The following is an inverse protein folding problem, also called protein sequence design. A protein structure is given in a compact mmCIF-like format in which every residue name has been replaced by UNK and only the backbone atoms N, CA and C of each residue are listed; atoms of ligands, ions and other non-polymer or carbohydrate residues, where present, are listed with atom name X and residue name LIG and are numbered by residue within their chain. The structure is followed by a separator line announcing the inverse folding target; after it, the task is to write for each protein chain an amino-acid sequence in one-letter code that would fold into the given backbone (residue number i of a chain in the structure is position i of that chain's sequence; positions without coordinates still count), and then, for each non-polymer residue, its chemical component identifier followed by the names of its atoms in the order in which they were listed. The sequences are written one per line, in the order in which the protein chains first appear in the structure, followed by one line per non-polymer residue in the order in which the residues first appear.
data_IF_567698772612
#
_entry.id   IF_567698772612
#
_cell.length_a   1.000
_cell.length_b   1.000
_cell.length_c   1.000
_cell.angle_alpha   90.00
_cell.angle_beta   90.00
_cell.angle_gamma   90.00
#
_symmetry.space_group_name_H-M   'P 1'
#
loop_
_entity.id
_entity.type
_entity.pdbx_description
1 polymer ?
#
# COMPACT_ATOMS: atom_id res chain seq x y z
N UNK A 1 1.63 -24.40 13.89
CA UNK A 1 3.00 -23.15 13.67
C UNK A 1 4.38 -23.93 12.89
N UNK A 2 4.55 -23.16 11.35
CA UNK A 2 4.99 -24.22 10.49
C UNK A 2 4.44 -24.60 9.23
N UNK A 3 3.74 -23.76 8.42
CA UNK A 3 4.14 -23.98 6.97
C UNK A 3 5.04 -24.15 6.70
N UNK A 4 5.99 -24.54 6.52
CA UNK A 4 7.20 -25.54 5.52
C UNK A 4 6.55 -25.14 3.69
N UNK A 5 7.36 -24.20 3.78
CA UNK A 5 7.13 -24.29 1.93
C UNK A 5 8.15 -25.36 1.97
N UNK A 6 8.27 -26.19 1.88
CA UNK A 6 9.10 -27.20 1.17
C UNK A 6 8.73 -27.08 -0.34
N UNK A 7 10.46 -26.29 -0.98
CA UNK A 7 10.90 -26.52 -2.28
C UNK A 7 9.77 -26.36 -3.48
N UNK A 8 10.61 -24.98 -3.96
CA UNK A 8 10.64 -25.21 -5.14
C UNK A 8 9.45 -25.19 -6.17
N UNK A 9 7.94 -24.35 -5.76
CA UNK A 9 7.30 -23.30 -7.03
C UNK A 9 7.42 -21.82 -6.40
N UNK A 10 8.04 -21.42 -7.31
CA UNK A 10 8.20 -19.67 -7.19
C UNK A 10 6.66 -19.67 -7.59
N UNK A 11 6.60 -18.20 -6.83
CA UNK A 11 4.84 -17.83 -7.16
C UNK A 11 5.15 -16.73 -8.40
N UNK A 12 4.37 -17.01 -9.49
CA UNK A 12 4.22 -15.70 -10.28
C UNK A 12 3.16 -15.13 -10.14
N UNK A 13 3.51 -13.91 -9.92
CA UNK A 13 2.46 -12.58 -9.68
C UNK A 13 2.14 -11.93 -10.96
N UNK A 14 0.92 -12.27 -11.97
CA UNK A 14 1.12 -11.67 -13.11
C UNK A 14 -0.18 -10.11 -12.60
N UNK A 15 0.49 -8.86 -12.89
CA UNK A 15 -0.76 -7.71 -13.25
C UNK A 15 -1.05 -7.15 -14.43
N UNK A 16 -1.69 -6.81 -14.25
CA UNK A 16 -1.79 -5.94 -15.97
C UNK A 16 -1.00 -5.30 -16.76
N UNK A 17 0.02 -4.94 -16.01
CA UNK A 17 1.30 -3.87 -16.68
C UNK A 17 2.37 -5.57 -16.33
N UNK A 18 2.37 -5.91 -15.53
CA UNK A 18 4.33 -6.78 -15.35
C UNK A 18 3.95 -7.94 -14.59
N UNK A 19 5.14 -8.95 -14.90
CA UNK A 19 5.34 -10.33 -13.95
C UNK A 19 6.15 -10.07 -13.02
N UNK A 20 5.69 -11.02 -11.86
CA UNK A 20 6.63 -10.98 -10.31
C UNK A 20 7.24 -12.48 -10.37
N UNK A 21 8.07 -13.11 -10.31
CA UNK A 21 8.76 -14.14 -9.46
C UNK A 21 8.82 -13.72 -8.03
N UNK A 22 7.93 -14.63 -7.11
CA UNK A 22 7.61 -14.22 -5.97
C UNK A 22 8.44 -15.62 -5.60
N UNK A 23 9.51 -15.75 -4.70
CA UNK A 23 10.30 -16.60 -4.32
C UNK A 23 10.47 -17.04 -2.99
N UNK A 24 9.78 -15.68 -1.77
CA UNK A 24 9.59 -15.56 -0.61
C UNK A 24 8.58 -14.50 -0.18
N UNK A 25 7.90 -14.87 0.71
CA UNK A 25 7.14 -14.04 1.66
C UNK A 25 7.54 -12.45 1.75
N UNK A 26 8.79 -12.66 1.90
CA UNK A 26 9.67 -11.08 2.01
C UNK A 26 9.35 -10.50 0.83
N UNK A 27 9.53 -11.34 -0.44
CA UNK A 27 9.83 -10.34 -2.02
C UNK A 27 8.25 -10.11 -1.89
N UNK A 28 6.91 -11.04 -1.68
CA UNK A 28 6.13 -10.39 -2.03
C UNK A 28 5.71 -9.19 -1.41
N UNK A 29 5.68 -9.51 0.13
CA UNK A 29 5.31 -8.01 1.20
C UNK A 29 6.12 -6.68 0.37
N UNK A 30 7.55 -6.91 0.22
CA UNK A 30 8.39 -5.68 -0.44
C UNK A 30 7.58 -5.26 -2.17
N UNK A 31 6.87 -6.18 -2.36
CA UNK A 31 6.11 -5.75 -3.49
C UNK A 31 4.88 -4.93 -3.59
N UNK A 32 3.77 -5.09 -2.59
CA UNK A 32 2.98 -4.66 -2.13
C UNK A 32 3.11 -3.54 -1.81
N UNK A 33 3.88 -2.88 -0.53
CA UNK A 33 4.52 -1.63 -0.16
C UNK A 33 4.93 -0.60 -1.15
N UNK A 34 5.73 -1.28 -2.11
CA UNK A 34 6.54 -0.29 -3.25
C UNK A 34 5.04 -0.13 -4.32
N UNK A 35 4.39 -1.10 -4.66
CA UNK A 35 2.58 -0.25 -5.26
C UNK A 35 2.23 0.27 -4.37
N UNK A 36 1.83 -0.36 -3.19
CA UNK A 36 0.87 1.15 -2.12
C UNK A 36 1.03 1.96 -1.96
N UNK A 37 2.76 2.38 -2.22
CA UNK A 37 3.52 3.55 -1.97
C UNK A 37 3.34 4.74 -2.91
N UNK A 38 3.52 3.93 -4.44
CA UNK A 38 3.05 4.30 -5.28
C UNK A 38 1.90 5.45 -5.60
N UNK A 39 1.91 6.54 -5.54
CA UNK A 39 1.05 7.19 -5.87
C UNK A 39 0.10 7.78 -4.67
N UNK A 40 0.96 7.49 -3.35
CA UNK A 40 0.26 8.28 -2.03
C UNK A 40 0.55 9.52 -2.07
N UNK A 41 0.30 10.49 -2.51
CA UNK A 41 -0.06 11.75 -1.71
C UNK A 41 -0.19 11.98 0.05
N UNK A 42 0.68 11.98 0.95
CA UNK A 42 0.95 12.10 2.10
C UNK A 42 0.59 13.47 2.15
N UNK A 43 -0.29 14.45 2.65
CA UNK A 43 -0.07 15.95 3.01
C UNK A 43 -0.70 15.82 4.45
N UNK A 44 0.19 16.08 4.94
CA UNK A 44 0.32 16.45 6.64
C UNK A 44 -0.39 18.12 6.67
N UNK A 45 -1.25 18.00 7.22
CA UNK A 45 -1.59 19.43 7.70
C UNK A 45 -0.94 20.11 9.04
N UNK A 46 -0.24 20.94 8.92
CA UNK A 46 -0.14 21.24 10.80
C UNK A 46 -0.89 22.33 10.99
N UNK A 47 -1.83 22.94 10.43
CA UNK A 47 -3.05 23.85 11.07
C UNK A 47 -4.44 23.92 10.10
N UNK A 48 -5.52 23.87 10.84
CA UNK A 48 -6.43 24.06 10.36
C UNK A 48 -6.93 25.49 8.93
N UNK A 49 -5.68 26.21 9.13
CA UNK A 49 -5.57 27.50 7.69
C UNK A 49 -5.29 26.41 6.98
N UNK A 50 -4.83 25.37 6.73
CA UNK A 50 -4.13 24.61 5.32
C UNK A 50 -5.19 23.74 4.56
N UNK A 51 -5.93 23.76 5.63
CA UNK A 51 -7.33 22.60 5.11
C UNK A 51 -8.41 23.14 4.03
N UNK A 52 -8.93 23.06 2.78
CA UNK A 52 -9.93 23.29 2.79
C UNK A 52 -10.93 24.02 3.20
N UNK A 53 -11.82 24.63 3.00
CA UNK A 53 -13.11 24.63 3.73
C UNK A 53 -14.06 23.15 3.83
N UNK A 54 -14.15 22.85 2.62
CA UNK A 54 -15.37 21.59 2.67
C UNK A 54 -14.71 20.34 3.43
N UNK A 55 -12.99 20.39 3.44
CA UNK A 55 -12.45 19.18 4.09
C UNK A 55 -12.77 19.43 5.86
N UNK A 56 -12.75 20.98 6.48
CA UNK A 56 -12.56 20.99 7.78
C UNK A 56 -14.06 21.00 7.93
N UNK A 57 -15.12 21.07 7.02
CA UNK A 57 -16.52 21.28 7.78
C UNK A 57 -17.07 19.30 7.68
N UNK A 58 -16.65 18.12 6.60
CA UNK A 58 -16.73 17.16 6.69
C UNK A 58 -15.61 16.27 7.73
N UNK A 59 -14.14 17.21 8.62
CA UNK A 59 -13.99 15.92 9.42
C UNK A 59 -14.00 16.32 11.01
N UNK A 60 -14.22 17.83 10.94
CA UNK A 60 -14.54 18.32 12.08
C UNK A 60 -15.99 19.41 12.89
N UNK A 61 -16.64 19.70 11.80
CA UNK A 61 -17.97 20.25 12.05
C UNK A 61 -19.13 19.49 11.37
N UNK A 62 -19.29 18.24 10.91
CA UNK A 62 -20.29 17.97 10.84
C UNK A 62 -21.05 17.11 11.97
N UNK A 63 -22.48 17.46 11.72
CA UNK A 63 -23.20 17.28 13.33
C UNK A 63 -23.68 15.74 13.10
#
# INVERSE_FOLDING_TARGET
RDFLIEESDGLLLETDAEKYEINSFEKLQKLIDDRGQKGLQIQRFKGLGEMMPQQLWETTMDP
#
